data_IF_516966658060
#
_entry.id   IF_516966658060
#
_cell.length_a   1.000
_cell.length_b   1.000
_cell.length_c   1.000
_cell.angle_alpha   90.00
_cell.angle_beta   90.00
_cell.angle_gamma   90.00
#
_symmetry.space_group_name_H-M   'P 1'
#
loop_
_entity.id
_entity.type
_entity.pdbx_description
1 polymer ?
#
# COMPACT_ATOMS: atom_id res chain seq x y z
N UNK A 1 8.92 9.22 -7.16
CA UNK A 1 7.48 9.95 -7.55
C UNK A 1 6.29 9.53 -7.17
N UNK A 2 5.66 9.96 -6.19
CA UNK A 2 4.54 9.08 -5.82
C UNK A 2 3.07 9.28 -6.61
N UNK A 3 2.40 8.50 -6.39
CA UNK A 3 1.16 9.01 -7.20
C UNK A 3 0.48 10.03 -7.06
N UNK A 4 0.14 10.85 -5.74
CA UNK A 4 -0.43 12.02 -5.39
C UNK A 4 0.80 13.39 -6.68
N UNK A 5 2.27 13.55 -5.92
CA UNK A 5 3.30 14.12 -6.87
C UNK A 5 2.75 14.21 -8.59
N UNK A 6 2.56 13.09 -8.91
CA UNK A 6 2.08 12.97 -10.31
C UNK A 6 0.59 13.37 -10.86
N UNK A 7 -0.41 13.59 -9.56
CA UNK A 7 -1.62 13.98 -9.91
C UNK A 7 -1.57 15.29 -9.68
N UNK A 8 -0.80 15.95 -8.84
CA UNK A 8 -0.57 17.48 -8.56
C UNK A 8 -0.29 17.93 -9.79
N UNK A 9 1.05 17.14 -10.41
CA UNK A 9 1.78 17.76 -11.44
C UNK A 9 0.77 18.06 -12.57
N UNK A 10 -0.06 16.56 -12.60
CA UNK A 10 -1.07 16.84 -13.79
C UNK A 10 -2.16 17.46 -13.66
N UNK A 11 -2.48 17.95 -12.55
CA UNK A 11 -3.32 18.97 -12.83
C UNK A 11 -2.62 20.55 -12.68
N UNK A 12 -1.60 20.82 -12.42
CA UNK A 12 -0.77 21.93 -12.28
C UNK A 12 -0.55 22.58 -14.75
N UNK A 13 -0.35 21.39 -15.16
CA UNK A 13 0.27 21.14 -15.98
C UNK A 13 -1.62 21.27 -17.19
N UNK A 14 -1.99 20.81 -17.26
CA UNK A 14 -3.21 20.59 -17.77
C UNK A 14 -4.17 21.68 -17.98
N UNK A 15 -4.36 21.93 -19.29
CA UNK A 15 -5.77 23.24 -19.76
C UNK A 15 -7.11 22.92 -19.82
N UNK A 16 -7.58 22.82 -18.42
CA UNK A 16 -8.94 22.61 -18.77
C UNK A 16 -9.80 22.76 -19.95
N UNK A 17 -11.06 21.91 -20.35
CA UNK A 17 -11.41 22.56 -21.70
C UNK A 17 -11.72 23.47 -20.86
N UNK A 18 -12.83 24.94 -22.29
CA UNK A 18 -12.98 25.97 -21.76
C UNK A 18 -14.20 26.01 -21.00
N UNK A 19 -15.28 24.95 -20.88
CA UNK A 19 -16.18 24.77 -20.01
C UNK A 19 -16.26 23.35 -19.54
N UNK A 20 -16.05 23.22 -18.03
CA UNK A 20 -16.24 22.06 -17.30
C UNK A 20 -17.69 21.85 -17.05
N UNK A 21 -18.17 20.63 -17.17
CA UNK A 21 -19.13 19.99 -16.72
C UNK A 21 -18.73 19.70 -14.80
N UNK A 22 -19.03 20.55 -14.06
CA UNK A 22 -18.82 20.25 -12.32
C UNK A 22 -19.68 19.20 -12.40
N UNK A 23 -20.74 18.82 -12.34
CA UNK A 23 -21.81 18.11 -12.08
C UNK A 23 -20.86 16.46 -12.46
N UNK A 24 -20.54 16.40 -13.55
CA UNK A 24 -20.27 15.73 -13.87
C UNK A 24 -19.15 14.90 -13.43
N UNK A 25 -17.79 16.27 -12.98
CA UNK A 25 -16.56 15.62 -12.30
C UNK A 25 -17.15 15.17 -10.59
N UNK A 26 -17.80 15.93 -10.12
CA UNK A 26 -18.56 15.58 -9.27
C UNK A 26 -18.76 14.32 -8.78
N UNK A 27 -19.45 13.98 -9.78
CA UNK A 27 -19.68 13.08 -9.43
C UNK A 27 -19.34 11.72 -9.76
N UNK A 28 -18.13 11.99 -11.12
CA UNK A 28 -17.33 10.53 -10.99
C UNK A 28 -16.45 10.56 -9.62
N UNK A 29 -15.23 12.07 -9.25
CA UNK A 29 -14.99 11.67 -7.36
C UNK A 29 -15.81 11.02 -6.61
N UNK A 30 -17.11 11.33 -6.11
CA UNK A 30 -17.85 11.02 -5.33
C UNK A 30 -18.26 8.94 -5.96
N UNK A 31 -18.43 8.41 -6.75
CA UNK A 31 -18.71 7.47 -7.13
C UNK A 31 -17.59 6.66 -6.75
N UNK A 32 -15.96 7.17 -7.88
CA UNK A 32 -14.46 6.36 -7.72
C UNK A 32 -13.89 6.35 -6.42
N UNK A 33 -14.30 7.41 -6.11
CA UNK A 33 -12.85 7.87 -4.57
C UNK A 33 -13.57 7.88 -3.30
N UNK A 34 -14.92 8.54 -3.39
CA UNK A 34 -15.93 8.79 -2.31
C UNK A 34 -16.16 7.48 -1.36
N UNK A 35 -17.65 6.92 -2.24
CA UNK A 35 -18.65 6.03 -1.74
C UNK A 35 -17.97 4.67 -2.69
N UNK A 36 -17.17 5.26 -3.35
CA UNK A 36 -16.26 3.42 -4.46
C UNK A 36 -17.71 2.44 -4.55
N UNK A 37 -18.56 3.00 -5.55
CA UNK A 37 -19.42 2.43 -6.09
C UNK A 37 -19.20 1.63 -7.11
N UNK A 38 -18.17 1.80 -7.83
CA UNK A 38 -17.50 1.58 -9.17
C UNK A 38 -16.05 1.97 -8.80
N UNK A 39 -15.30 1.35 -10.04
CA UNK A 39 -14.10 0.77 -10.07
C UNK A 39 -13.69 2.39 -11.02
N UNK A 40 -12.66 3.40 -10.61
CA UNK A 40 -12.42 4.16 -11.75
C UNK A 40 -11.66 4.10 -13.15
N UNK A 41 -12.38 4.01 -14.18
CA UNK A 41 -12.05 4.33 -15.60
C UNK A 41 -11.14 5.55 -15.80
N UNK A 42 -10.57 5.49 -16.69
CA UNK A 42 -9.38 6.61 -17.21
C UNK A 42 -10.29 7.61 -17.96
N UNK A 43 -11.76 8.16 -17.75
CA UNK A 43 -12.37 9.16 -18.33
C UNK A 43 -12.79 9.24 -17.16
N UNK A 44 -12.91 8.83 -15.76
CA UNK A 44 -12.94 9.27 -14.67
C UNK A 44 -12.00 10.15 -13.70
N UNK A 45 -10.92 9.76 -14.29
CA UNK A 45 -9.55 10.49 -14.07
C UNK A 45 -9.34 11.71 -14.51
N UNK A 46 -9.38 11.42 -15.68
CA UNK A 46 -9.43 12.69 -16.70
C UNK A 46 -10.42 13.63 -16.33
N UNK A 47 -11.66 13.20 -15.59
CA UNK A 47 -12.46 14.39 -15.20
C UNK A 47 -12.53 14.90 -14.34
N UNK A 48 -11.96 14.08 -13.13
CA UNK A 48 -11.69 14.49 -11.74
C UNK A 48 -10.27 15.84 -12.08
N UNK A 49 -9.31 15.06 -12.76
CA UNK A 49 -8.11 15.96 -12.87
C UNK A 49 -8.52 17.32 -13.74
N UNK A 50 -9.62 17.55 -14.54
CA UNK A 50 -9.67 18.85 -14.97
C UNK A 50 -10.81 19.55 -14.13
N UNK A 51 -11.59 18.81 -13.30
CA UNK A 51 -12.52 19.71 -12.11
C UNK A 51 -11.45 20.42 -11.09
N UNK A 52 -10.15 19.33 -10.60
CA UNK A 52 -9.34 19.64 -9.72
C UNK A 52 -8.97 21.20 -10.89
N UNK A 53 -8.13 20.89 -11.80
CA UNK A 53 -7.32 22.31 -12.97
C UNK A 53 -7.99 23.36 -12.38
N UNK A 54 -9.61 23.11 -13.15
CA UNK A 54 -10.42 24.35 -12.51
C UNK A 54 -10.55 24.97 -11.51
N UNK A 55 -11.07 24.26 -10.72
CA UNK A 55 -11.07 24.51 -9.12
C UNK A 55 -9.54 25.34 -8.31
N UNK A 56 -8.62 25.25 -9.17
CA UNK A 56 -7.40 25.33 -8.90
C UNK A 56 -7.29 26.59 -9.38
N UNK A 57 -7.27 27.15 -10.64
CA UNK A 57 -7.43 28.11 -11.74
C UNK A 57 -8.39 29.25 -10.80
N UNK A 58 -9.43 29.22 -10.83
CA UNK A 58 -10.67 30.12 -10.62
C UNK A 58 -10.77 30.22 -8.46
N UNK A 59 -9.89 29.70 -8.51
CA UNK A 59 -9.57 29.94 -6.58
C UNK A 59 -10.85 29.29 -6.17
N UNK A 60 -11.99 28.48 -6.54
CA UNK A 60 -12.93 28.07 -5.98
C UNK A 60 -12.72 27.59 -4.36
N UNK A 61 -12.11 26.38 -4.79
CA UNK A 61 -11.46 25.30 -4.37
C UNK A 61 -10.39 25.83 -3.17
N UNK A 62 -10.83 26.13 -1.44
CA UNK A 62 -9.64 26.16 -0.46
C UNK A 62 -8.72 25.30 -0.53
N UNK A 63 -7.64 25.22 -0.70
CA UNK A 63 -6.64 24.18 -0.19
C UNK A 63 -6.99 23.53 1.16
N UNK A 64 -7.68 22.00 0.35
CA UNK A 64 -7.96 21.49 1.86
C UNK A 64 -6.32 20.58 2.20
N UNK A 65 -5.52 21.72 3.32
CA UNK A 65 -4.57 20.78 4.01
C UNK A 65 -5.45 19.76 4.60
N UNK A 66 -4.73 18.34 3.83
CA UNK A 66 -4.82 17.02 4.24
C UNK A 66 -5.00 17.16 5.66
N UNK A 67 -5.99 16.30 6.62
CA UNK A 67 -5.95 16.90 7.79
C UNK A 67 -4.57 15.85 8.66
N UNK A 68 -4.41 15.37 7.59
CA UNK A 68 -3.46 14.15 8.05
C UNK A 68 -2.60 14.53 6.54
N UNK A 69 -1.23 14.46 7.40
CA UNK A 69 -0.07 14.37 6.23
C UNK A 69 -0.31 12.78 5.58
N UNK A 70 0.59 12.36 4.79
CA UNK A 70 0.08 11.34 3.94
C UNK A 70 0.13 10.06 5.05
N UNK A 71 1.49 10.43 5.93
CA UNK A 71 2.06 9.53 7.05
C UNK A 71 0.68 9.27 7.87
N UNK A 72 -0.10 10.07 8.14
CA UNK A 72 -1.28 9.96 8.90
C UNK A 72 -2.33 9.31 8.10
N UNK A 73 -2.31 9.54 6.74
CA UNK A 73 -3.89 9.06 5.93
C UNK A 73 -3.63 7.79 5.20
N UNK A 74 -2.49 7.28 5.20
CA UNK A 74 -2.06 5.97 5.26
C UNK A 74 -1.91 5.06 6.50
N UNK A 75 -1.70 5.81 7.41
CA UNK A 75 -1.11 4.99 9.18
C UNK A 75 -1.97 3.69 9.46
N UNK A 76 -1.22 2.53 9.71
CA UNK A 76 -1.73 1.98 10.44
C UNK A 76 -1.89 2.59 12.18
N UNK A 77 -2.97 2.55 12.73
CA UNK A 77 -3.33 2.55 14.18
C UNK A 77 -2.76 1.55 14.80
N UNK A 78 -1.52 1.12 14.84
CA UNK A 78 -1.05 -0.60 15.39
C UNK A 78 -1.89 -0.16 17.08
N UNK A 79 -3.32 -1.12 17.19
CA UNK A 79 -3.91 -1.04 18.30
C UNK A 79 -2.56 -2.14 19.23
N UNK A 80 -1.38 -2.84 19.17
CA UNK A 80 -0.35 -3.31 18.80
C UNK A 80 0.84 -3.76 20.16
N UNK A 81 0.77 -5.10 20.52
CA UNK A 81 1.73 -5.36 21.42
C UNK A 81 2.72 -5.46 20.89
N UNK A 82 3.50 -5.26 21.79
CA UNK A 82 5.15 -5.11 21.56
C UNK A 82 5.68 -6.04 21.74
N UNK A 83 7.04 -6.76 21.22
CA UNK A 83 7.74 -8.28 21.34
C UNK A 83 9.12 -7.93 21.56
N UNK A 84 10.01 -8.23 21.80
CA UNK A 84 11.01 -8.52 22.09
C UNK A 84 11.93 -9.49 21.55
N UNK A 85 12.47 -9.53 20.13
CA UNK A 85 13.47 -10.49 19.71
C UNK A 85 14.71 -10.41 19.56
N UNK A 86 15.67 -10.76 19.86
CA UNK A 86 16.95 -10.67 19.72
C UNK A 86 17.31 -9.63 20.27
N UNK A 87 16.81 -8.68 21.91
CA UNK A 87 17.11 -7.90 22.40
C UNK A 87 16.71 -6.44 21.68
N UNK A 88 15.94 -6.20 20.96
CA UNK A 88 15.35 -5.45 19.81
C UNK A 88 13.79 -5.64 20.48
N UNK A 89 12.97 -4.24 20.52
CA UNK A 89 11.29 -4.14 21.22
C UNK A 89 11.38 -3.70 19.35
N UNK A 90 10.08 -4.63 19.14
CA UNK A 90 9.51 -4.61 17.81
C UNK A 90 7.93 -4.15 18.30
N UNK A 91 7.43 -3.28 17.23
CA UNK A 91 6.16 -2.75 17.55
C UNK A 91 5.09 -4.12 16.69
N UNK A 92 4.10 -4.64 17.26
CA UNK A 92 4.01 -6.17 16.45
C UNK A 92 2.64 -5.34 15.16
N UNK A 93 2.46 -6.42 14.30
CA UNK A 93 1.11 -6.04 13.27
C UNK A 93 0.49 -7.26 13.24
N UNK A 94 -0.83 -7.75 13.30
CA UNK A 94 -1.24 -9.13 12.84
C UNK A 94 -1.37 -8.83 11.21
N UNK A 95 -1.04 -10.11 10.44
CA UNK A 95 -1.53 -9.56 8.99
C UNK A 95 -2.73 -9.68 8.53
N UNK A 96 -3.71 -10.44 9.55
CA UNK A 96 -5.47 -10.34 9.44
C UNK A 96 -5.86 -8.50 9.39
N UNK A 97 -5.11 -7.72 10.11
CA UNK A 97 -5.05 -5.90 9.86
C UNK A 97 -4.59 -5.66 8.74
N UNK A 98 -3.66 -5.89 8.09
CA UNK A 98 -2.96 -5.26 6.83
C UNK A 98 -3.83 -6.36 5.38
N UNK A 99 -4.30 -7.65 5.92
CA UNK A 99 -5.41 -8.19 4.55
C UNK A 99 -6.95 -6.96 4.47
N UNK A 100 -7.33 -6.79 5.69
CA UNK A 100 -8.24 -5.54 5.28
C UNK A 100 -8.31 -4.53 5.03
N UNK A 101 -6.87 -3.94 5.28
CA UNK A 101 -6.46 -2.83 4.58
C UNK A 101 -5.92 -2.90 3.43
N UNK A 102 -6.24 -4.17 2.82
CA UNK A 102 -5.72 -4.43 1.32
C UNK A 102 -4.09 -4.68 1.04
N UNK A 103 -3.37 -4.59 2.04
CA UNK A 103 -1.54 -4.79 1.89
C UNK A 103 -1.57 -6.08 2.19
N UNK A 104 -1.74 -6.92 0.90
CA UNK A 104 -1.45 -8.46 0.75
C UNK A 104 -0.50 -8.99 0.52
N UNK A 105 0.60 -8.37 0.42
CA UNK A 105 1.93 -8.75 0.00
C UNK A 105 2.94 -7.93 1.01
N UNK A 106 3.60 -8.54 1.88
CA UNK A 106 4.87 -8.68 3.04
C UNK A 106 5.69 -8.99 2.51
N UNK A 107 6.88 -8.55 2.55
CA UNK A 107 8.41 -8.88 1.76
C UNK A 107 9.44 -8.30 3.09
N UNK A 108 10.02 -9.45 3.76
CA UNK A 108 11.10 -9.11 5.08
C UNK A 108 11.39 -10.27 5.18
N UNK A 109 12.31 -9.78 6.52
CA UNK A 109 13.34 -10.93 7.53
C UNK A 109 12.86 -11.63 8.42
N UNK A 110 12.67 -12.69 8.11
CA UNK A 110 12.32 -13.96 8.92
C UNK A 110 12.68 -14.05 10.50
N UNK A 111 12.41 -13.40 11.61
CA UNK A 111 12.99 -12.94 13.10
C UNK A 111 12.40 -13.91 14.12
N UNK A 112 11.43 -14.63 13.68
CA UNK A 112 11.05 -15.63 14.66
C UNK A 112 10.14 -16.10 14.19
N UNK A 113 10.05 -17.79 14.44
CA UNK A 113 9.12 -19.01 14.09
C UNK A 113 8.84 -19.47 15.15
N UNK A 114 7.66 -19.22 15.70
CA UNK A 114 6.93 -19.68 17.01
C UNK A 114 5.94 -20.74 16.38
N UNK A 115 5.49 -21.98 17.37
CA UNK A 115 4.27 -22.75 17.25
C UNK A 115 3.28 -21.72 16.81
N UNK A 116 2.97 -20.98 17.44
CA UNK A 116 1.44 -20.45 16.77
C UNK A 116 1.60 -19.02 16.01
N UNK A 117 3.18 -18.78 15.85
CA UNK A 117 3.24 -17.28 15.27
C UNK A 117 4.38 -16.97 14.40
N UNK A 118 4.48 -16.66 13.21
CA UNK A 118 5.86 -16.29 12.35
C UNK A 118 5.70 -14.69 12.18
N UNK A 119 7.08 -14.21 12.80
CA UNK A 119 7.62 -12.82 12.49
C UNK A 119 8.36 -12.26 11.58
N UNK A 120 7.70 -11.62 10.46
CA UNK A 120 8.48 -10.87 9.82
C UNK A 120 8.69 -9.34 10.06
N UNK A 121 10.54 -8.83 9.76
CA UNK A 121 10.24 -7.39 9.88
C UNK A 121 9.65 -6.93 9.03
N UNK A 122 8.55 -5.91 9.16
CA UNK A 122 7.75 -4.55 8.28
C UNK A 122 7.96 -3.60 8.43
N UNK A 123 8.90 -2.78 7.97
CA UNK A 123 9.26 -1.69 8.19
C UNK A 123 9.61 -0.93 9.46
N UNK A 124 8.77 0.00 9.28
CA UNK A 124 8.43 0.93 10.63
C UNK A 124 7.22 1.61 11.43
N UNK A 125 7.14 2.09 12.50
CA UNK A 125 5.92 2.34 12.90
C UNK A 125 6.05 4.03 12.65
N UNK A 126 4.55 5.21 13.17
CA UNK A 126 4.83 5.96 13.27
C UNK A 126 5.56 6.61 14.41
N UNK A 127 5.75 5.99 15.01
CA UNK A 127 7.09 6.86 16.31
C UNK A 127 8.29 5.98 15.61
N UNK A 128 8.64 5.51 14.43
CA UNK A 128 9.95 5.36 13.67
C UNK A 128 10.59 4.09 14.52
N UNK A 129 9.86 3.26 15.44
CA UNK A 129 10.22 2.01 15.56
C UNK A 129 10.34 0.91 14.84
N UNK A 130 10.62 -0.16 14.75
CA UNK A 130 11.08 -1.22 14.09
C UNK A 130 9.43 -1.57 13.98
N UNK A 131 9.16 -2.50 12.85
CA UNK A 131 7.88 -2.86 13.14
C UNK A 131 7.83 -4.52 12.73
N UNK A 132 7.02 -5.33 12.85
CA UNK A 132 7.06 -7.09 12.63
C UNK A 132 5.46 -7.18 12.10
N UNK A 133 5.58 -8.03 11.34
CA UNK A 133 3.90 -8.66 10.98
C UNK A 133 4.01 -9.85 11.86
N UNK A 134 2.94 -10.52 12.57
CA UNK A 134 3.06 -11.60 13.35
C UNK A 134 1.90 -12.11 11.86
N UNK A 135 2.50 -13.72 11.68
CA UNK A 135 1.63 -14.49 10.99
C UNK A 135 1.10 -15.55 11.39
N UNK A 136 -0.22 -16.56 11.59
CA UNK A 136 -0.44 -17.45 11.64
C UNK A 136 0.25 -18.51 11.21
N UNK A 137 0.85 -19.65 11.96
CA UNK A 137 1.49 -20.73 10.95
C UNK A 137 0.66 -21.40 9.84
N UNK A 138 -0.45 -21.88 10.63
CA UNK A 138 -1.75 -22.48 9.99
C UNK A 138 -2.43 -21.75 8.86
N UNK A 139 -2.14 -20.51 8.32
CA UNK A 139 -2.60 -19.62 7.29
C UNK A 139 -2.01 -19.27 6.33
N UNK A 140 -0.64 -20.43 6.10
CA UNK A 140 0.81 -20.13 5.73
C UNK A 140 0.43 -21.57 5.19
N UNK A 141 0.95 -21.85 3.62
CA UNK A 141 1.42 -22.98 2.78
C UNK A 141 2.72 -23.28 3.30
N UNK A 142 3.80 -22.58 3.39
CA UNK A 142 4.86 -22.86 3.85
C UNK A 142 5.50 -22.00 4.98
N UNK A 143 5.82 -22.73 5.82
CA UNK A 143 6.77 -22.14 6.66
C UNK A 143 7.96 -21.18 5.81
N UNK A 144 8.59 -20.08 6.24
CA UNK A 144 9.92 -19.28 6.02
C UNK A 144 10.69 -19.82 6.95
N UNK A 145 11.91 -20.35 6.46
CA UNK A 145 12.90 -20.42 7.60
C UNK A 145 13.08 -19.12 8.53
N UNK A 146 13.64 -19.52 9.53
CA UNK A 146 14.10 -18.53 10.10
C UNK A 146 15.66 -17.28 9.89
N UNK A 147 15.42 -16.38 10.11
CA UNK A 147 16.52 -15.65 9.22
C UNK A 147 16.80 -15.38 7.88
N UNK A 148 15.60 -15.82 7.15
CA UNK A 148 15.69 -15.73 5.67
C UNK A 148 14.87 -14.44 5.04
N UNK A 149 14.92 -14.56 4.10
CA UNK A 149 13.91 -13.32 3.46
C UNK A 149 13.11 -14.04 2.67
N UNK A 150 11.60 -13.55 3.09
CA UNK A 150 10.11 -14.63 2.93
C UNK A 150 9.98 -12.89 2.10
N UNK A 151 9.04 -13.46 0.85
CA UNK A 151 7.97 -12.72 0.25
C UNK A 151 6.46 -13.79 0.60
N UNK A 152 5.77 -13.05 0.88
CA UNK A 152 4.47 -14.02 1.22
C UNK A 152 3.37 -12.68 0.50
N UNK A 153 2.29 -13.61 -0.02
CA UNK A 153 1.43 -12.99 -0.88
C UNK A 153 -0.35 -13.42 -0.03
N UNK A 154 -1.13 -12.47 0.39
CA UNK A 154 -2.47 -13.43 0.75
C UNK A 154 -3.27 -12.70 -0.08
N UNK A 155 -4.28 -13.90 -0.05
CA UNK A 155 -5.33 -14.34 -0.28
C UNK A 155 -6.16 -13.13 -0.10
N UNK A 156 -7.67 -12.80 -0.32
CA UNK A 156 -8.99 -11.97 0.50
C UNK A 156 -9.28 -13.19 1.42
N UNK A 157 -9.28 -14.26 1.24
CA UNK A 157 -9.73 -14.99 2.25
C UNK A 157 -8.71 -15.25 3.41
N UNK A 158 -7.49 -14.48 3.57
CA UNK A 158 -6.36 -14.60 4.40
C UNK A 158 -5.69 -15.80 4.74
N UNK A 159 -5.24 -16.67 3.52
CA UNK A 159 -4.58 -17.36 3.23
C UNK A 159 -3.18 -16.59 2.58
N UNK A 160 -2.17 -17.38 3.24
CA UNK A 160 -0.83 -16.48 2.78
C UNK A 160 -0.28 -17.72 1.53
N UNK A 161 0.86 -17.12 0.48
CA UNK A 161 1.49 -17.77 0.27
C UNK A 161 2.47 -17.26 0.22
N UNK A 162 3.84 -18.50 0.31
CA UNK A 162 5.13 -18.17 -0.14
C UNK A 162 5.62 -18.18 -1.49
N UNK A 163 5.70 -16.65 -2.16
CA UNK A 163 6.56 -16.23 -2.82
C UNK A 163 8.21 -17.20 -3.28
N UNK A 164 8.08 -18.03 -3.81
CA UNK A 164 9.11 -18.72 -4.05
C UNK A 164 9.69 -18.50 -5.39
N UNK A 165 10.86 -18.13 -5.65
CA UNK A 165 11.34 -17.36 -6.98
C UNK A 165 11.64 -18.60 -7.18
N UNK A 166 10.75 -19.27 -8.43
CA UNK A 166 11.69 -20.00 -9.50
C UNK A 166 12.44 -19.32 -9.96
N UNK A 167 13.85 -19.55 -9.91
CA UNK A 167 15.01 -19.01 -10.49
C UNK A 167 14.63 -20.01 -12.14
N UNK A 168 13.89 -18.77 -12.80
CA UNK A 168 13.96 -19.31 -14.33
C UNK A 168 15.39 -19.64 -14.32
N UNK A 169 15.50 -20.99 -14.99
CA UNK A 169 16.23 -21.64 -16.30
C UNK A 169 16.26 -20.89 -17.08
N UNK A 170 17.42 -20.07 -17.62
CA UNK A 170 17.06 -19.81 -19.10
C UNK A 170 17.83 -18.47 -19.04
N UNK A 171 19.33 -18.03 -18.76
CA UNK A 171 20.08 -17.42 -19.48
C UNK A 171 21.47 -17.58 -19.05
N UNK A 172 21.55 -18.89 -19.67
CA UNK A 172 23.07 -19.34 -19.62
C UNK A 172 23.80 -19.12 -21.25
N UNK A 173 24.96 -18.94 -21.00
CA UNK A 173 25.40 -18.01 -22.60
C UNK A 173 24.98 -16.90 -22.89
N UNK A 174 25.87 -15.90 -23.32
CA UNK A 174 27.08 -15.99 -24.12
C UNK A 174 28.11 -14.75 -23.13
N UNK A 175 29.37 -15.91 -22.29
CA UNK A 175 30.66 -15.06 -22.54
C UNK A 175 30.76 -15.89 -24.17
N UNK A 176 31.13 -15.24 -24.90
CA UNK A 176 32.55 -15.46 -25.47
C UNK A 176 32.72 -14.54 -26.22
N UNK A 177 34.06 -14.15 -26.00
CA UNK A 177 35.68 -13.31 -26.72
C UNK A 177 34.81 -11.98 -26.80
#
# INVERSE_FOLDING_TARGET
MKAEEVFAYSCEAIEPAKSINQDRGNRALRETCTERTRPMQLQDLITITELVADGMRDRSRTQQIFPATDHDQFRIETKSPFIELGGQRYAVIDMNDLVQQNRRSIMGKVLAVEPDTVYTKFGKDAEGRDQVVAHHPAKLDVIPALGSFASINYGADGLGKLATKERGLGLSQQIER
#
